data_IF_164412971159
#
_entry.id   IF_164412971159
#
_cell.length_a   1.000
_cell.length_b   1.000
_cell.length_c   1.000
_cell.angle_alpha   90.00
_cell.angle_beta   90.00
_cell.angle_gamma   90.00
#
_symmetry.space_group_name_H-M   'P 1'
#
loop_
_entity.id
_entity.type
_entity.pdbx_description
1 polymer ?
#
# COMPACT_ATOMS: atom_id res chain seq x y z
N UNK A 1 14.03 30.91 -48.65
CA UNK A 1 14.26 29.61 -48.03
C UNK A 1 14.27 29.78 -46.39
N UNK A 2 13.68 28.96 -45.49
CA UNK A 2 13.63 29.48 -43.98
C UNK A 2 12.57 29.71 -43.52
N UNK A 3 11.85 28.55 -42.84
CA UNK A 3 11.06 28.88 -42.07
C UNK A 3 10.25 27.58 -41.42
N UNK A 4 11.22 26.64 -41.13
CA UNK A 4 10.55 25.65 -40.68
C UNK A 4 11.23 24.58 -39.36
N UNK A 5 12.28 25.39 -38.69
CA UNK A 5 12.93 24.49 -37.59
C UNK A 5 11.92 25.33 -35.88
N UNK A 6 10.87 26.05 -35.72
CA UNK A 6 10.74 26.28 -34.77
C UNK A 6 9.74 25.82 -33.61
N UNK A 7 8.74 24.82 -34.32
CA UNK A 7 7.82 24.06 -33.98
C UNK A 7 8.32 22.59 -33.35
N UNK A 8 9.46 22.30 -33.98
CA UNK A 8 10.04 20.77 -33.75
C UNK A 8 10.44 20.82 -32.09
N UNK A 9 11.42 22.24 -31.65
CA UNK A 9 11.94 22.24 -30.40
C UNK A 9 11.23 22.34 -29.60
N UNK A 10 9.40 23.02 -29.75
CA UNK A 10 8.78 23.42 -28.67
C UNK A 10 7.80 21.94 -28.27
N UNK A 11 7.97 20.81 -29.10
CA UNK A 11 6.91 20.24 -28.69
C UNK A 11 7.93 19.03 -28.57
N UNK A 12 9.37 18.76 -28.17
CA UNK A 12 10.15 17.75 -27.99
C UNK A 12 10.48 18.12 -26.33
N UNK A 13 10.19 19.44 -25.87
CA UNK A 13 10.44 20.46 -24.50
C UNK A 13 9.28 20.05 -23.96
N UNK A 14 7.92 19.94 -24.41
CA UNK A 14 6.77 20.28 -23.95
C UNK A 14 6.46 18.09 -23.56
N UNK A 15 7.07 17.55 -24.37
CA UNK A 15 7.21 16.02 -23.83
C UNK A 15 8.45 15.51 -23.22
N UNK A 16 9.34 15.87 -22.69
CA UNK A 16 10.29 15.81 -21.82
C UNK A 16 9.71 16.57 -20.43
N UNK A 17 9.02 17.66 -20.56
CA UNK A 17 8.48 18.04 -19.49
C UNK A 17 7.17 17.21 -18.95
N UNK A 18 6.97 16.60 -19.70
CA UNK A 18 5.32 15.44 -19.27
C UNK A 18 5.77 14.31 -18.79
N UNK A 19 7.56 13.82 -19.39
CA UNK A 19 7.96 12.71 -18.74
C UNK A 19 8.64 12.61 -17.82
N UNK A 20 9.21 14.40 -17.36
CA UNK A 20 9.84 14.61 -16.10
C UNK A 20 8.45 14.37 -15.08
N UNK A 21 7.93 15.25 -15.55
CA UNK A 21 6.35 15.35 -14.10
C UNK A 21 5.66 14.06 -14.20
N UNK A 22 5.76 13.07 -14.89
CA UNK A 22 5.16 11.30 -15.07
C UNK A 22 5.99 10.72 -13.88
N UNK A 23 7.29 11.02 -14.10
CA UNK A 23 8.25 9.70 -13.38
C UNK A 23 8.28 10.67 -11.30
N UNK A 24 8.04 11.90 -11.43
CA UNK A 24 8.22 12.79 -10.63
C UNK A 24 6.74 12.32 -9.69
N UNK A 25 5.77 12.08 -10.53
CA UNK A 25 4.42 11.25 -9.71
C UNK A 25 4.34 10.52 -9.60
N UNK A 26 5.07 9.21 -10.11
CA UNK A 26 5.76 8.15 -9.89
C UNK A 26 6.02 7.96 -8.73
N UNK A 27 7.52 8.32 -8.65
CA UNK A 27 8.75 8.18 -7.20
C UNK A 27 7.60 9.23 -6.38
N UNK A 28 6.57 9.98 -6.08
CA UNK A 28 6.07 10.17 -5.50
C UNK A 28 4.81 9.19 -4.86
N UNK A 29 4.04 8.78 -5.62
CA UNK A 29 3.72 7.54 -5.24
C UNK A 29 4.32 6.08 -4.34
N UNK A 30 5.48 5.72 -4.98
CA UNK A 30 6.45 5.25 -5.13
C UNK A 30 6.56 5.14 -2.95
N UNK A 31 6.95 6.44 -2.76
CA UNK A 31 7.49 6.99 -1.26
C UNK A 31 6.44 6.63 -0.05
N UNK A 32 4.97 6.94 -0.80
CA UNK A 32 3.58 7.23 -0.34
C UNK A 32 3.70 5.51 -0.25
N UNK A 33 3.37 4.55 -0.79
CA UNK A 33 3.08 3.24 -0.85
C UNK A 33 4.37 3.13 0.12
N UNK A 34 5.34 3.23 0.31
CA UNK A 34 6.55 2.47 1.24
C UNK A 34 6.79 3.32 2.44
N UNK A 35 6.51 3.89 2.95
CA UNK A 35 5.96 5.01 3.90
C UNK A 35 4.36 4.46 4.98
N UNK A 36 3.55 3.87 3.73
CA UNK A 36 2.14 3.33 4.09
C UNK A 36 2.43 1.94 4.82
N UNK A 37 3.36 1.16 3.70
CA UNK A 37 3.63 -0.57 4.28
C UNK A 37 4.04 -0.25 5.35
N UNK A 38 5.39 0.67 5.60
CA UNK A 38 6.02 0.83 7.15
C UNK A 38 5.06 0.79 8.51
N UNK A 39 4.25 1.90 8.08
CA UNK A 39 3.52 2.17 8.85
C UNK A 39 2.24 0.99 9.14
N UNK A 40 1.73 0.18 8.33
CA UNK A 40 1.26 -0.89 8.49
C UNK A 40 1.98 -1.56 9.23
N UNK A 41 3.10 -2.39 8.80
CA UNK A 41 4.12 -3.79 9.30
C UNK A 41 4.43 -2.97 11.04
N UNK A 42 4.62 -1.81 11.23
CA UNK A 42 4.54 -1.47 12.43
C UNK A 42 3.44 -1.64 13.84
N UNK A 43 1.91 -1.34 12.92
CA UNK A 43 0.79 -1.44 13.86
C UNK A 43 0.35 -3.09 13.94
N UNK A 44 0.63 -3.46 12.76
CA UNK A 44 0.16 -4.97 12.91
C UNK A 44 0.97 -6.06 13.12
N UNK A 45 2.35 -5.75 13.71
CA UNK A 45 3.26 -6.51 13.77
C UNK A 45 3.91 -7.37 12.82
N UNK A 46 3.52 -7.53 11.13
CA UNK A 46 4.13 -8.57 10.48
C UNK A 46 4.33 -7.42 9.04
N UNK A 47 5.38 -8.65 8.37
CA UNK A 47 6.09 -7.61 7.17
C UNK A 47 5.40 -8.20 6.02
N UNK A 48 4.70 -7.38 4.93
CA UNK A 48 3.67 -7.77 4.26
C UNK A 48 4.74 -7.27 2.45
N UNK A 49 5.22 -8.27 1.84
CA UNK A 49 5.44 -8.38 0.52
C UNK A 49 4.92 -9.12 -0.51
N UNK A 50 4.31 -8.03 -1.52
CA UNK A 50 3.75 -9.04 -2.91
C UNK A 50 4.67 -8.83 -3.63
N UNK A 51 4.70 -10.61 -4.02
CA UNK A 51 5.71 -11.20 -4.82
C UNK A 51 4.97 -11.77 -6.32
N UNK A 52 5.09 -11.59 -7.05
CA UNK A 52 4.25 -12.13 -8.62
C UNK A 52 5.85 -12.17 -9.73
N UNK A 53 6.10 -13.98 -9.97
CA UNK A 53 7.05 -13.97 -10.83
C UNK A 53 6.65 -14.36 -12.44
N UNK A 54 6.79 -13.71 -13.48
CA UNK A 54 6.56 -14.18 -14.55
C UNK A 54 7.13 -14.94 -14.73
N UNK A 55 6.49 -16.40 -15.91
CA UNK A 55 7.35 -17.10 -16.89
C UNK A 55 7.88 -16.85 -17.61
N UNK A 56 8.07 -15.40 -18.28
CA UNK A 56 9.39 -14.86 -18.93
C UNK A 56 10.74 -14.43 -18.11
N UNK A 57 10.59 -14.53 -16.97
CA UNK A 57 11.93 -14.69 -15.86
C UNK A 57 11.40 -12.87 -15.16
N UNK A 58 10.93 -12.23 -15.42
CA UNK A 58 10.50 -10.90 -15.17
C UNK A 58 9.73 -11.16 -13.31
N UNK A 59 10.62 -10.62 -12.51
CA UNK A 59 9.97 -10.67 -10.96
C UNK A 59 9.76 -9.22 -10.85
N UNK A 60 8.02 -8.93 -10.72
CA UNK A 60 7.41 -7.73 -10.46
C UNK A 60 7.98 -7.05 -9.16
N UNK A 61 7.93 -5.94 -9.13
CA UNK A 61 7.87 -4.75 -7.77
C UNK A 61 6.20 -4.88 -7.68
N UNK A 62 6.18 -4.74 -6.20
CA UNK A 62 4.86 -4.27 -5.52
C UNK A 62 3.90 -3.61 -6.47
N UNK A 63 4.54 -2.46 -6.75
CA UNK A 63 4.30 -1.02 -7.69
C UNK A 63 3.91 -1.72 -8.82
N UNK A 64 4.41 -2.93 -9.61
CA UNK A 64 3.72 -3.20 -11.22
C UNK A 64 2.80 -4.38 -11.45
N UNK A 65 2.86 -5.43 -9.90
CA UNK A 65 1.76 -5.72 -9.44
C UNK A 65 0.37 -5.55 -8.92
N UNK A 66 0.54 -4.08 -8.36
CA UNK A 66 -0.84 -3.56 -8.40
C UNK A 66 -1.05 -2.85 -9.58
N UNK A 67 -0.51 -2.27 -10.64
CA UNK A 67 -0.46 -1.60 -12.06
C UNK A 67 -1.14 -3.11 -12.51
N UNK A 68 -0.88 -4.06 -12.61
CA UNK A 68 -1.24 -5.12 -13.59
C UNK A 68 -2.42 -5.99 -13.40
N UNK A 69 -2.87 -5.85 -12.42
CA UNK A 69 -4.31 -5.94 -11.88
C UNK A 69 -5.50 -5.05 -12.60
N UNK A 70 -6.53 -6.25 -12.88
CA UNK A 70 -7.91 -4.92 -13.60
C UNK A 70 -8.45 -4.91 -11.97
N UNK A 71 -9.36 -4.00 -12.68
CA UNK A 71 -10.30 -3.15 -11.81
C UNK A 71 -12.20 -4.50 -11.93
N UNK A 72 -11.65 -5.27 -11.72
CA UNK A 72 -12.20 -6.89 -11.97
C UNK A 72 -12.43 -7.51 -10.55
N UNK A 73 -13.35 -7.57 -10.36
CA UNK A 73 -13.62 -8.57 -9.18
C UNK A 73 -12.88 -10.29 -8.97
N UNK A 74 -13.66 -10.33 -10.22
CA UNK A 74 -14.02 -11.96 -10.85
C UNK A 74 -12.15 -12.55 -11.67
N UNK A 75 -10.94 -10.92 -11.87
CA UNK A 75 -9.76 -11.07 -12.55
C UNK A 75 -8.96 -11.82 -11.46
N UNK A 76 -8.68 -12.31 -10.81
CA UNK A 76 -7.30 -12.74 -9.90
C UNK A 76 -6.17 -12.56 -10.34
N UNK A 77 -5.83 -11.94 -11.29
CA UNK A 77 -4.33 -12.05 -11.91
C UNK A 77 -3.71 -10.81 -11.91
N UNK A 78 -2.60 -10.78 -12.07
CA UNK A 78 -1.88 -9.89 -12.55
C UNK A 78 -1.35 -9.78 -14.10
N UNK A 79 -0.75 -8.74 -14.69
CA UNK A 79 -0.25 -8.69 -15.92
C UNK A 79 1.37 -8.30 -15.95
N UNK A 80 2.14 -8.85 -16.60
CA UNK A 80 3.55 -8.78 -16.75
C UNK A 80 3.48 -7.37 -17.69
N UNK A 81 4.58 -6.41 -17.18
CA UNK A 81 4.39 -5.65 -18.24
C UNK A 81 5.49 -5.84 -19.14
N UNK A 82 6.06 -6.87 -19.04
CA UNK A 82 6.93 -6.83 -20.06
C UNK A 82 6.53 -7.94 -21.40
N UNK A 83 5.87 -9.11 -20.75
CA UNK A 83 5.16 -10.14 -21.98
C UNK A 83 3.86 -10.18 -21.79
N UNK A 84 3.20 -9.10 -21.39
CA UNK A 84 1.48 -8.97 -21.26
C UNK A 84 0.80 -10.23 -21.07
N UNK A 85 1.15 -11.02 -20.07
CA UNK A 85 0.87 -12.70 -19.88
C UNK A 85 0.10 -12.11 -18.37
N UNK A 86 -0.85 -12.75 -18.25
CA UNK A 86 -1.56 -12.98 -16.63
C UNK A 86 -1.46 -14.00 -16.00
N UNK A 87 -0.99 -13.70 -14.64
CA UNK A 87 -0.85 -14.57 -14.06
C UNK A 87 -0.98 -14.58 -12.16
N UNK A 88 -1.31 -15.35 -11.05
CA UNK A 88 -1.47 -15.32 -10.20
C UNK A 88 -0.37 -14.47 -8.96
N UNK A 89 -0.91 -13.01 -8.53
CA UNK A 89 0.11 -12.71 -7.65
C UNK A 89 -0.09 -13.20 -5.98
N UNK A 90 0.86 -13.29 -5.22
CA UNK A 90 1.20 -13.75 -3.55
C UNK A 90 1.31 -13.19 -3.24
N UNK A 91 1.05 -12.91 -1.39
CA UNK A 91 1.53 -11.81 -0.63
C UNK A 91 2.14 -13.03 0.68
N UNK A 92 3.14 -12.41 0.52
CA UNK A 92 4.27 -12.75 1.71
C UNK A 92 3.94 -12.27 2.97
N UNK A 93 3.69 -12.88 3.93
CA UNK A 93 3.47 -12.23 5.49
C UNK A 93 4.23 -12.89 6.32
N UNK A 94 5.03 -12.31 6.57
CA UNK A 94 6.17 -12.94 7.90
C UNK A 94 5.90 -11.99 9.13
N UNK A 95 5.49 -12.90 10.11
CA UNK A 95 5.75 -12.55 11.38
C UNK A 95 6.83 -12.70 12.53
N UNK A 96 6.11 -13.20 13.69
CA UNK A 96 7.25 -13.39 14.70
C UNK A 96 7.74 -15.05 14.46
N UNK A 97 7.04 -15.79 13.90
CA UNK A 97 7.06 -17.49 13.91
C UNK A 97 7.79 -17.55 12.42
N UNK A 98 6.90 -17.49 11.73
CA UNK A 98 6.48 -18.08 10.39
C UNK A 98 6.61 -16.94 9.45
N UNK A 99 6.84 -17.10 7.97
CA UNK A 99 6.62 -16.49 6.80
C UNK A 99 4.68 -17.98 6.58
N UNK A 100 4.32 -17.06 5.93
CA UNK A 100 2.95 -17.54 4.94
C UNK A 100 2.56 -16.69 3.83
N UNK A 101 2.49 -17.65 2.75
CA UNK A 101 2.26 -17.45 1.53
C UNK A 101 0.98 -17.15 1.32
N UNK A 102 0.37 -16.56 0.71
CA UNK A 102 -0.93 -16.54 0.69
C UNK A 102 -1.63 -15.71 -1.03
N UNK A 103 -2.58 -16.08 -1.86
CA UNK A 103 -2.75 -15.32 -2.82
C UNK A 103 -3.34 -13.98 -2.51
N UNK A 104 -2.79 -13.08 -3.12
CA UNK A 104 -2.98 -11.40 -3.49
C UNK A 104 -4.05 -11.03 -4.22
N UNK A 105 -4.89 -10.54 -3.44
CA UNK A 105 -6.04 -9.70 -4.08
C UNK A 105 -5.86 -8.38 -3.93
N UNK A 106 -6.54 -7.56 -5.10
CA UNK A 106 -6.36 -6.25 -5.61
C UNK A 106 -7.22 -5.77 -4.53
N UNK A 107 -7.60 -4.14 -4.64
CA UNK A 107 -8.33 -3.62 -3.56
C UNK A 107 -9.89 -3.80 -3.94
N UNK A 108 -10.31 -3.86 -5.45
CA UNK A 108 -11.53 -4.19 -5.92
C UNK A 108 -11.86 -5.93 -5.33
N UNK A 109 -11.24 -6.55 -5.82
CA UNK A 109 -11.23 -8.14 -5.40
C UNK A 109 -11.58 -8.42 -3.51
N UNK A 110 -10.63 -7.04 -3.19
CA UNK A 110 -10.34 -7.21 -1.86
C UNK A 110 -12.07 -7.13 -1.14
N UNK A 111 -12.51 -5.85 -1.87
CA UNK A 111 -13.93 -5.48 -1.24
C UNK A 111 -14.55 -6.69 -1.96
N UNK A 112 -14.69 -7.21 -3.01
CA UNK A 112 -16.01 -8.04 -3.22
C UNK A 112 -15.55 -9.02 -2.58
N UNK A 113 -14.62 -9.46 -2.14
CA UNK A 113 -14.88 -10.99 -1.73
C UNK A 113 -15.69 -10.36 0.17
N UNK A 114 -14.77 -9.30 0.56
CA UNK A 114 -15.38 -9.22 2.10
C UNK A 114 -17.17 -8.87 1.95
N UNK A 115 -18.11 -8.55 1.46
CA UNK A 115 -18.85 -8.39 0.89
C UNK A 115 -19.74 -9.83 1.37
N UNK A 116 -19.48 -10.98 1.15
CA UNK A 116 -19.63 -12.46 1.78
C UNK A 116 -18.68 -12.80 2.83
N UNK A 117 -17.98 -12.30 3.55
CA UNK A 117 -17.60 -12.49 4.46
C UNK A 117 -18.52 -11.98 5.75
N UNK A 118 -19.14 -12.70 6.67
CA UNK A 118 -19.60 -12.23 8.15
C UNK A 118 -18.54 -11.11 8.43
N UNK A 119 -18.44 -10.36 9.46
CA UNK A 119 -17.35 -9.58 10.27
C UNK A 119 -17.41 -10.40 12.01
N UNK A 120 -15.98 -10.73 11.66
CA UNK A 120 -15.47 -11.63 12.58
C UNK A 120 -14.33 -10.97 13.72
N UNK A 121 -14.50 -10.86 14.70
CA UNK A 121 -13.38 -10.52 15.47
C UNK A 121 -12.11 -10.65 14.49
N UNK A 122 -10.53 -9.99 14.54
CA UNK A 122 -9.69 -9.77 13.92
C UNK A 122 -8.61 -10.92 13.95
N UNK A 123 -8.70 -11.97 15.01
CA UNK A 123 -7.83 -12.89 15.32
C UNK A 123 -8.50 -14.03 14.65
N UNK A 124 -9.90 -14.26 14.73
CA UNK A 124 -11.09 -15.14 14.03
C UNK A 124 -10.58 -15.02 12.19
N UNK A 125 -10.88 -13.84 12.19
CA UNK A 125 -10.81 -13.39 10.66
C UNK A 125 -9.23 -13.87 10.05
N UNK A 126 -8.60 -13.55 10.91
CA UNK A 126 -7.16 -13.71 10.33
C UNK A 126 -6.59 -15.45 9.95
N UNK A 127 -7.27 -16.08 10.76
CA UNK A 127 -7.38 -17.64 10.63
C UNK A 127 -8.44 -18.67 9.90
N UNK A 128 -9.54 -17.74 9.54
CA UNK A 128 -10.54 -18.23 8.52
C UNK A 128 -10.54 -17.82 7.36
N UNK A 129 -10.29 -16.14 7.25
CA UNK A 129 -9.96 -15.69 5.90
C UNK A 129 -8.07 -15.09 5.69
N UNK A 130 -7.35 -15.86 5.90
CA UNK A 130 -5.83 -14.78 5.91
C UNK A 130 -5.73 -14.10 5.05
N UNK A 131 -6.24 -14.70 3.45
CA UNK A 131 -5.37 -13.71 2.23
C UNK A 131 -6.77 -12.61 2.35
N UNK A 132 -7.92 -12.43 2.50
CA UNK A 132 -8.72 -11.46 2.69
C UNK A 132 -8.50 -10.19 3.76
N UNK A 133 -7.92 -10.69 4.83
CA UNK A 133 -7.73 -9.98 5.53
C UNK A 133 -6.06 -9.47 5.87
N UNK A 134 -5.25 -10.21 5.21
CA UNK A 134 -3.76 -9.48 5.16
C UNK A 134 -3.98 -8.53 3.61
N UNK A 135 -4.66 -8.98 2.67
CA UNK A 135 -4.84 -8.14 1.75
C UNK A 135 -5.58 -6.97 2.06
N UNK A 136 -6.99 -6.57 2.73
CA UNK A 136 -7.11 -5.88 3.06
C UNK A 136 -6.59 -4.89 4.41
N UNK A 137 -5.75 -5.58 4.95
CA UNK A 137 -4.73 -4.55 5.81
C UNK A 137 -4.17 -3.99 5.03
N UNK A 138 -3.35 -4.92 3.69
CA UNK A 138 -2.26 -4.12 2.70
C UNK A 138 -3.31 -2.80 2.02
N UNK A 139 -4.35 -2.86 1.25
CA UNK A 139 -4.86 -1.88 0.58
C UNK A 139 -5.49 -0.67 1.68
N UNK A 140 -6.15 -0.84 2.47
CA UNK A 140 -7.24 -0.16 3.56
C UNK A 140 -6.54 0.06 4.82
N UNK A 141 -5.53 -0.33 5.07
CA UNK A 141 -4.54 -0.05 6.28
C UNK A 141 -5.09 -0.91 7.69
N UNK A 142 -6.31 -1.31 7.42
CA UNK A 142 -7.56 -2.33 8.59
C UNK A 142 -8.47 -2.87 8.28
N UNK A 143 -9.20 -3.72 8.59
CA UNK A 143 -10.06 -4.29 8.22
C UNK A 143 -11.17 -3.75 8.38
N UNK A 144 -11.67 -3.24 9.08
CA UNK A 144 -12.56 -1.67 9.47
C UNK A 144 -12.97 -0.86 8.19
N UNK A 145 -12.02 -0.07 8.01
CA UNK A 145 -12.34 0.64 6.26
C UNK A 145 -12.52 -0.37 5.22
N UNK A 146 -11.92 -1.36 5.03
CA UNK A 146 -12.23 -2.85 3.90
C UNK A 146 -13.88 -2.70 4.15
N UNK A 147 -14.13 -2.98 5.65
CA UNK A 147 -15.63 -3.31 5.56
C UNK A 147 -16.82 -2.12 5.30
N UNK A 148 -16.25 -0.96 5.87
CA UNK A 148 -17.01 0.26 5.19
C UNK A 148 -16.65 0.70 4.10
N UNK A 149 -15.95 0.33 3.00
CA UNK A 149 -15.65 0.35 1.56
C UNK A 149 -16.47 -0.67 0.66
N UNK A 150 -16.58 -1.81 1.40
CA UNK A 150 -17.33 -2.68 0.92
C UNK A 150 -18.75 -2.73 1.04
N UNK A 151 -19.04 -1.66 1.96
CA UNK A 151 -20.24 -1.79 2.08
C UNK A 151 -21.18 -1.93 3.45
N UNK A 152 -20.20 -2.94 4.04
CA UNK A 152 -20.69 -3.22 5.37
C UNK A 152 -20.16 -2.53 7.00
N UNK A 153 -20.72 -3.04 7.90
CA UNK A 153 -20.07 -2.33 9.04
C UNK A 153 -18.87 -3.83 9.67
N UNK A 154 -18.12 -3.11 10.69
CA UNK A 154 -17.40 -3.56 11.14
C UNK A 154 -17.10 -3.63 12.73
N UNK A 155 -17.99 -4.28 13.62
CA UNK A 155 -18.31 -3.67 14.75
C UNK A 155 -16.99 -4.05 15.85
N UNK A 156 -15.85 -4.97 15.27
CA UNK A 156 -14.54 -4.74 16.35
C UNK A 156 -13.53 -4.18 16.13
N UNK A 157 -13.00 -3.89 17.21
CA UNK A 157 -11.30 -2.98 17.21
C UNK A 157 -10.39 -3.77 17.00
N UNK A 158 -9.74 -3.04 15.76
CA UNK A 158 -8.96 -3.77 14.71
C UNK A 158 -7.76 -4.42 15.44
N UNK A 159 -7.22 -3.53 16.24
CA UNK A 159 -6.02 -3.03 16.85
C UNK A 159 -6.15 -2.30 18.48
N UNK A 160 -5.42 -3.64 18.92
CA UNK A 160 -4.83 -2.92 20.44
C UNK A 160 -3.81 -2.45 20.49
N UNK A 161 -3.76 -1.57 21.92
CA UNK A 161 -2.51 -0.56 22.18
C UNK A 161 -2.06 0.26 20.89
N UNK A 162 -2.47 0.74 20.05
CA UNK A 162 -2.03 1.35 18.57
C UNK A 162 -1.52 2.78 19.09
N UNK A 163 -1.86 3.30 20.51
CA UNK A 163 -0.65 4.36 21.03
C UNK A 163 0.78 4.00 20.82
N UNK A 164 1.29 3.10 21.36
CA UNK A 164 2.33 2.91 21.74
C UNK A 164 2.96 2.87 20.17
N UNK A 165 2.44 1.84 19.89
CA UNK A 165 2.60 1.41 18.05
C UNK A 165 3.02 2.34 16.88
N UNK A 166 1.83 3.57 16.97
CA UNK A 166 2.08 4.89 16.25
C UNK A 166 3.15 5.67 16.51
N UNK A 167 3.66 6.24 18.00
CA UNK A 167 3.64 6.96 18.16
C UNK A 167 5.79 6.95 17.86
N UNK A 168 6.59 6.37 16.97
CA UNK A 168 7.34 6.71 16.52
C UNK A 168 7.21 6.96 15.29
N UNK A 169 5.79 7.08 14.52
CA UNK A 169 5.28 7.72 13.36
C UNK A 169 4.77 9.11 13.41
N UNK A 170 4.76 9.54 14.62
CA UNK A 170 3.93 11.10 14.85
C UNK A 170 5.05 12.20 13.82
N UNK A 171 4.88 13.09 13.20
CA UNK A 171 5.84 13.77 12.60
C UNK A 171 6.45 13.09 12.00
N UNK A 172 6.81 11.96 11.18
CA UNK A 172 7.09 11.39 10.56
C UNK A 172 6.50 10.87 9.36
N UNK A 173 4.65 10.29 9.65
CA UNK A 173 3.32 10.06 8.18
C UNK A 173 2.56 11.51 8.60
N UNK A 174 2.11 11.47 8.00
CA UNK A 174 1.05 12.57 8.09
C UNK A 174 -0.28 11.75 8.85
N UNK A 175 -0.72 12.82 9.96
CA UNK A 175 -1.49 12.30 11.10
C UNK A 175 -2.79 11.62 9.87
N UNK A 176 -2.85 11.63 8.80
CA UNK A 176 -4.42 11.32 8.07
C UNK A 176 -4.16 9.85 7.71
N UNK A 177 -2.82 9.32 7.33
CA UNK A 177 -2.17 8.19 7.41
C UNK A 177 -2.43 6.79 8.86
N UNK A 178 -1.70 7.95 9.44
CA UNK A 178 -1.59 7.19 10.74
C UNK A 178 -3.29 6.64 11.20
N UNK A 179 -4.32 7.88 11.28
CA UNK A 179 -5.99 7.63 11.47
C UNK A 179 -6.35 6.52 10.67
N UNK A 180 -5.95 6.34 9.80
CA UNK A 180 -6.76 5.69 8.67
C UNK A 180 -6.10 4.12 8.47
N UNK A 181 -4.83 4.03 9.06
CA UNK A 181 -3.95 2.34 9.47
C UNK A 181 -4.77 2.06 11.19
N UNK A 182 -5.01 2.74 11.73
CA UNK A 182 -5.42 2.70 13.13
C UNK A 182 -7.22 3.04 13.50
N UNK A 183 -8.07 2.81 12.29
CA UNK A 183 -9.11 3.47 12.53
C UNK A 183 -9.50 4.36 13.76
N UNK A 184 -8.92 5.04 13.75
CA UNK A 184 -9.51 6.42 14.65
C UNK A 184 -9.71 7.98 14.03
N UNK A 185 -10.27 8.51 14.71
CA UNK A 185 -10.29 9.90 14.35
C UNK A 185 -9.34 10.58 13.91
N UNK A 186 -8.83 11.91 12.86
CA UNK A 186 -7.62 12.47 12.67
C UNK A 186 -7.16 12.87 14.11
N UNK A 187 -8.70 13.95 14.32
CA UNK A 187 -8.46 14.38 15.71
C UNK A 187 -7.77 13.96 16.66
N UNK A 188 -8.09 12.97 17.23
CA UNK A 188 -7.11 11.70 17.71
C UNK A 188 -5.95 11.76 17.55
N UNK A 189 -5.38 11.51 16.90
CA UNK A 189 -4.22 11.51 16.16
C UNK A 189 -3.55 12.67 16.43
N UNK A 190 -3.99 13.69 15.70
CA UNK A 190 -3.45 15.47 15.57
C UNK A 190 -3.32 15.67 17.08
N UNK A 191 -4.31 15.37 18.29
CA UNK A 191 -4.34 15.52 19.68
C UNK A 191 -3.08 15.12 20.52
N UNK A 192 -2.89 13.86 19.87
CA UNK A 192 -2.06 12.90 20.72
C UNK A 192 -0.69 13.19 20.11
N UNK A 193 -0.31 13.84 19.20
CA UNK A 193 0.96 14.11 18.61
C UNK A 193 0.98 15.55 19.75
N UNK A 194 -0.15 16.21 19.51
CA UNK A 194 0.29 18.08 20.19
C UNK A 194 0.82 17.94 21.46
N UNK A 195 -0.48 16.51 22.33
CA UNK A 195 0.41 16.44 23.54
C UNK A 195 2.07 16.06 24.04
N UNK A 196 2.15 15.20 22.86
CA UNK A 196 3.85 14.89 22.76
C UNK A 196 4.61 15.98 22.58
N UNK A 197 4.14 16.82 22.01
CA UNK A 197 4.94 18.22 21.07
C UNK A 197 5.49 17.82 20.09
N UNK A 198 5.30 16.58 19.34
CA UNK A 198 5.44 17.14 18.28
C UNK A 198 5.33 17.44 17.09
N UNK A 199 6.05 18.06 16.40
CA UNK A 199 5.92 19.02 14.98
C UNK A 199 5.15 18.13 14.10
N UNK A 200 4.63 18.81 13.35
CA UNK A 200 3.54 18.51 12.36
C UNK A 200 4.62 17.75 11.05
N UNK A 201 4.12 16.51 10.34
CA UNK A 201 4.53 15.92 9.48
C UNK A 201 4.80 17.20 8.21
N UNK A 202 5.84 17.35 7.66
CA UNK A 202 6.89 18.06 6.98
C UNK A 202 7.09 17.43 5.31
N UNK A 203 6.74 17.63 4.33
CA UNK A 203 6.88 17.18 3.09
C UNK A 203 8.33 17.13 2.70
N UNK A 204 9.24 16.14 3.20
CA UNK A 204 10.89 16.66 2.81
C UNK A 204 11.77 15.42 4.25
N UNK A 205 11.12 15.01 5.37
CA UNK A 205 11.35 14.60 6.63
C UNK A 205 11.66 12.97 5.87
N UNK A 206 11.58 12.29 4.86
CA UNK A 206 11.49 10.96 4.50
C UNK A 206 12.41 10.44 4.73
N UNK A 207 14.15 11.06 4.22
CA UNK A 207 15.08 10.61 4.46
C UNK A 207 15.49 10.43 5.68
N UNK A 208 14.99 10.51 7.06
CA UNK A 208 15.07 10.13 8.20
C UNK A 208 14.58 8.53 8.41
N UNK A 209 14.06 7.73 8.22
CA UNK A 209 13.46 6.96 8.51
C UNK A 209 14.83 5.59 8.05
N UNK A 210 15.79 5.99 7.30
CA UNK A 210 16.88 4.96 7.15
C UNK A 210 16.44 3.49 6.52
N UNK A 211 15.52 3.86 5.52
CA UNK A 211 15.06 2.37 4.75
C UNK A 211 15.52 2.16 3.85
N UNK A 212 16.96 2.10 3.31
CA UNK A 212 17.66 1.51 2.37
C UNK A 212 17.24 0.49 1.85
N UNK A 213 16.53 0.11 0.79
CA UNK A 213 15.88 -0.99 0.11
C UNK A 213 17.28 -1.56 -0.32
N UNK A 214 17.81 -2.20 1.02
CA UNK A 214 18.94 -3.39 0.78
C UNK A 214 18.14 -4.52 -0.15
N UNK A 215 18.43 -4.18 -1.73
CA UNK A 215 18.34 -5.43 -2.06
C UNK A 215 18.71 -6.63 -1.88
N UNK A 216 18.13 -7.80 -1.40
CA UNK A 216 18.51 -8.99 -1.68
C UNK A 216 18.14 -9.70 -2.65
N UNK A 217 19.42 -9.60 -3.74
CA UNK A 217 19.27 -10.19 -4.49
C UNK A 217 20.34 -11.24 -4.02
N UNK A 218 19.95 -12.52 -3.73
CA UNK A 218 20.68 -13.91 -3.58
C UNK A 218 19.90 -14.72 -4.06
#
# INVERSE_FOLDING_TARGET
>A
MGMSMSMGMRTEQRHEQRQEQRQEMGMRQAAQMTMRVALIQAIHGEKFNPRARCTCGHDLRPIEILRGFRADPDDYTTQCPKCKRRFTAKLIATGRASDVELPFYCASQTLARLRHIAALPSDEFCKQHPAEYRSAIFHFGNIRTAYQKSGGDYPYDPVQDWQDKVTPFLGKAPDTQIALVVSQPVGVIRTMRKNLHIPRYRKGNEESLGMTLQETAS
#
